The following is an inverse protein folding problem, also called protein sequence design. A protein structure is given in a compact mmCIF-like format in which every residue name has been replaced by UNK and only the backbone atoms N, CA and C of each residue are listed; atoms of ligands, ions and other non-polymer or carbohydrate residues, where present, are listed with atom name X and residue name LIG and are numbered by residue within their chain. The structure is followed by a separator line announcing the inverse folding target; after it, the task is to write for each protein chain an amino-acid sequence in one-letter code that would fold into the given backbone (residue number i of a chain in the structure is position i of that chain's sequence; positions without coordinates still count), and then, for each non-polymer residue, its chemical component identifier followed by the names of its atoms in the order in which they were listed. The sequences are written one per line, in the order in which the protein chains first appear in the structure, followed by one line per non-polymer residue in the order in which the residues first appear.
data_IF_150183038657
#
_entry.id   IF_150183038657
#
_cell.length_a   1.000
_cell.length_b   1.000
_cell.length_c   1.000
_cell.angle_alpha   90.00
_cell.angle_beta   90.00
_cell.angle_gamma   90.00
#
_symmetry.space_group_name_H-M   'P 1'
#
loop_
_entity.id
_entity.type
_entity.pdbx_description
1 polymer ?
#
# COMPACT_ATOMS: atom_id res chain seq x y z
N UNK A 1 40.97 -9.74 -24.83
CA UNK A 1 40.11 -9.11 -24.11
C UNK A 1 38.48 -10.06 -24.58
N UNK A 2 37.68 -10.44 -23.58
CA UNK A 2 36.71 -11.16 -23.59
C UNK A 2 35.45 -9.91 -23.76
N UNK A 3 35.06 -9.43 -25.12
CA UNK A 3 33.79 -8.75 -25.37
C UNK A 3 32.90 -9.45 -24.43
N UNK A 4 32.37 -8.72 -23.01
CA UNK A 4 31.61 -8.85 -22.23
C UNK A 4 30.15 -8.57 -23.38
N UNK A 5 29.44 -9.14 -24.19
CA UNK A 5 28.12 -8.27 -24.74
C UNK A 5 27.23 -8.09 -23.69
N UNK A 6 26.87 -6.79 -23.07
CA UNK A 6 25.55 -6.90 -22.49
C UNK A 6 24.44 -7.80 -22.87
N UNK A 7 23.72 -8.90 -22.65
CA UNK A 7 22.87 -9.66 -22.95
C UNK A 7 21.83 -8.44 -22.20
N UNK A 8 20.55 -8.05 -23.66
CA UNK A 8 19.52 -7.15 -23.16
C UNK A 8 18.86 -7.84 -22.10
N UNK A 9 19.03 -9.21 -21.88
CA UNK A 9 17.88 -9.65 -20.94
C UNK A 9 19.19 -10.37 -19.74
N UNK A 10 19.93 -9.60 -19.14
CA UNK A 10 20.73 -10.05 -17.77
C UNK A 10 19.73 -10.20 -16.73
N UNK A 11 19.72 -11.91 -16.40
CA UNK A 11 19.12 -12.30 -15.49
C UNK A 11 19.30 -12.03 -14.10
N UNK A 12 20.00 -11.13 -13.77
CA UNK A 12 20.19 -10.74 -12.63
C UNK A 12 19.82 -9.08 -12.10
N UNK A 13 19.92 -8.81 -13.65
CA UNK A 13 18.95 -6.93 -13.23
C UNK A 13 17.67 -7.22 -13.82
N UNK A 14 17.53 -8.35 -14.32
CA UNK A 14 15.93 -8.30 -13.84
C UNK A 14 15.20 -9.04 -12.73
N UNK A 15 16.27 -9.60 -12.14
CA UNK A 15 16.09 -10.42 -10.83
C UNK A 15 15.84 -8.78 -9.78
N UNK A 16 16.56 -7.53 -9.92
CA UNK A 16 16.48 -6.21 -9.11
C UNK A 16 15.11 -5.33 -9.52
N UNK A 17 15.04 -5.86 -10.81
CA UNK A 17 13.60 -5.23 -11.63
C UNK A 17 12.45 -5.26 -10.71
N UNK A 18 12.44 -7.05 -10.97
CA UNK A 18 11.57 -7.57 -10.55
C UNK A 18 11.16 -7.21 -9.03
N UNK A 19 12.59 -6.71 -7.91
CA UNK A 19 11.90 -6.56 -6.61
C UNK A 19 11.54 -4.95 -6.71
N UNK A 20 11.35 -4.51 -7.49
CA UNK A 20 11.33 -3.12 -7.82
C UNK A 20 10.02 -2.90 -7.50
N UNK A 21 8.98 -3.93 -8.20
CA UNK A 21 7.46 -3.82 -8.42
C UNK A 21 6.92 -4.25 -6.78
N UNK A 22 6.11 -3.20 -6.43
CA UNK A 22 5.38 -3.39 -5.38
C UNK A 22 3.87 -4.30 -5.85
N UNK A 23 3.72 -5.45 -5.33
CA UNK A 23 2.36 -6.02 -5.77
C UNK A 23 1.11 -5.68 -5.75
N UNK A 24 0.86 -5.01 -4.25
CA UNK A 24 -0.39 -3.99 -4.30
C UNK A 24 -0.54 -3.16 -5.17
N UNK A 25 0.53 -2.19 -5.40
CA UNK A 25 0.53 -1.26 -6.48
C UNK A 25 0.38 -1.75 -7.83
N UNK A 26 0.85 -2.99 -8.29
CA UNK A 26 0.19 -3.62 -9.41
C UNK A 26 -0.94 -4.06 -9.22
N UNK A 27 -1.85 -4.99 -8.61
CA UNK A 27 -3.00 -5.36 -8.27
C UNK A 27 -3.76 -3.52 -8.42
N UNK A 28 -3.52 -2.65 -7.29
CA UNK A 28 -4.58 -1.76 -7.67
C UNK A 28 -4.44 -1.26 -8.97
N UNK A 29 -3.72 -1.42 -9.71
CA UNK A 29 -3.47 -0.43 -11.26
C UNK A 29 -4.23 -1.86 -12.14
N UNK A 30 -3.85 -3.17 -11.89
CA UNK A 30 -5.35 -3.90 -12.72
C UNK A 30 -6.34 -3.97 -12.28
N UNK A 31 -6.87 -3.29 -11.23
CA UNK A 31 -8.12 -2.76 -11.08
C UNK A 31 -8.66 -1.74 -11.85
N UNK A 32 -8.02 -0.54 -11.53
CA UNK A 32 -8.60 0.51 -12.33
C UNK A 32 -8.33 0.64 -13.36
N UNK A 33 -7.14 -0.59 -14.56
CA UNK A 33 -7.79 -0.78 -15.41
C UNK A 33 -8.80 -1.58 -16.20
N UNK A 34 -9.31 -2.42 -15.49
CA UNK A 34 -10.78 -3.16 -15.57
C UNK A 34 -11.90 -1.64 -15.37
N UNK A 35 -11.70 -1.17 -14.57
CA UNK A 35 -13.12 0.36 -14.65
C UNK A 35 -12.84 0.71 -16.30
N UNK A 36 -11.64 0.99 -16.64
CA UNK A 36 -11.38 1.38 -17.92
C UNK A 36 -12.30 0.86 -18.96
N UNK A 37 -11.85 -0.57 -18.60
CA UNK A 37 -12.80 -1.63 -19.69
C UNK A 37 -14.23 -1.53 -19.48
N UNK A 38 -14.54 -1.58 -18.73
CA UNK A 38 -15.73 -1.47 -18.61
C UNK A 38 -16.25 -0.06 -19.04
N UNK A 39 -15.62 1.00 -19.13
CA UNK A 39 -15.63 2.47 -19.68
C UNK A 39 -15.76 2.03 -20.61
N UNK A 40 -14.96 1.51 -21.86
CA UNK A 40 -14.49 1.34 -23.07
C UNK A 40 -15.41 0.54 -23.63
N UNK A 41 -16.08 -0.49 -23.02
CA UNK A 41 -17.23 -1.39 -23.18
C UNK A 41 -18.39 -0.81 -23.34
N UNK A 42 -18.97 0.39 -21.98
CA UNK A 42 -20.23 0.87 -22.38
C UNK A 42 -20.28 1.90 -23.52
N UNK A 43 -18.98 3.22 -23.46
CA UNK A 43 -18.72 4.13 -24.87
C UNK A 43 -18.10 3.32 -25.76
N UNK A 44 -18.52 1.82 -25.92
CA UNK A 44 -18.47 1.56 -27.88
C UNK A 44 -16.91 1.80 -28.14
N UNK A 45 -15.72 2.14 -27.20
CA UNK A 45 -14.30 2.87 -27.53
C UNK A 45 -14.17 1.18 -27.85
N UNK A 46 -13.03 1.22 -29.22
CA UNK A 46 -12.51 0.31 -29.36
C UNK A 46 -11.17 0.16 -29.13
N UNK A 47 -10.57 1.60 -28.97
CA UNK A 47 -9.25 1.18 -28.20
C UNK A 47 -8.95 1.31 -26.71
N UNK A 48 -7.64 0.68 -26.48
CA UNK A 48 -7.46 -0.17 -24.93
C UNK A 48 -6.96 1.10 -25.09
N UNK A 49 -5.98 1.65 -23.57
CA UNK A 49 -5.77 2.60 -22.83
C UNK A 49 -3.97 3.06 -23.73
N UNK A 50 -3.46 1.79 -24.12
CA UNK A 50 -2.30 2.05 -24.54
C UNK A 50 -2.08 1.68 -25.63
N UNK A 51 -2.96 2.20 -26.53
CA UNK A 51 -3.60 2.27 -27.96
C UNK A 51 -3.59 3.27 -28.78
N UNK A 52 -3.49 4.55 -27.37
CA UNK A 52 -4.05 6.25 -28.47
C UNK A 52 -2.20 6.12 -28.20
N UNK A 53 -2.13 6.47 -29.57
CA UNK A 53 -0.77 7.48 -30.52
C UNK A 53 -0.66 9.13 -30.36
N UNK A 54 -1.95 9.23 -30.50
CA UNK A 54 -2.27 10.61 -29.86
C UNK A 54 -2.78 11.27 -28.85
N UNK A 55 -2.10 12.12 -28.30
CA UNK A 55 -1.93 12.86 -26.74
C UNK A 55 -3.40 13.71 -26.84
N UNK A 56 -3.85 14.22 -27.60
CA UNK A 56 -4.93 14.83 -27.68
C UNK A 56 -6.43 13.91 -28.01
N UNK A 57 -6.03 12.98 -28.14
CA UNK A 57 -7.10 11.90 -27.96
C UNK A 57 -7.06 11.11 -27.03
N UNK A 58 -5.94 10.37 -26.50
CA UNK A 58 -5.39 10.32 -25.03
C UNK A 58 -6.33 11.15 -23.89
N UNK A 59 -6.08 12.52 -23.84
CA UNK A 59 -6.35 13.73 -23.19
C UNK A 59 -7.96 13.20 -23.01
N UNK A 60 -8.65 13.18 -24.34
CA UNK A 60 -10.08 13.36 -24.51
C UNK A 60 -10.39 12.10 -23.43
N UNK A 61 -10.46 10.91 -24.03
CA UNK A 61 -10.28 9.78 -23.44
C UNK A 61 -10.56 9.84 -22.00
N UNK A 62 -9.48 10.12 -20.92
CA UNK A 62 -9.17 10.46 -19.54
C UNK A 62 -10.12 11.32 -19.46
N UNK A 63 -10.17 12.55 -20.06
CA UNK A 63 -11.46 13.44 -19.09
C UNK A 63 -12.75 12.77 -19.15
N UNK A 64 -13.15 12.42 -20.35
CA UNK A 64 -14.17 11.04 -20.32
C UNK A 64 -14.74 10.13 -18.92
N UNK A 65 -13.40 9.24 -19.03
CA UNK A 65 -13.48 8.40 -18.23
C UNK A 65 -13.19 8.97 -16.71
N UNK A 66 -12.96 10.09 -16.26
CA UNK A 66 -13.09 10.38 -14.69
C UNK A 66 -14.60 11.21 -14.74
N UNK A 67 -14.87 11.64 -15.92
CA UNK A 67 -16.43 12.24 -15.99
C UNK A 67 -17.37 11.24 -15.33
N UNK A 68 -17.29 9.91 -16.05
CA UNK A 68 -17.96 8.60 -15.90
C UNK A 68 -17.73 8.31 -14.75
N UNK A 69 -16.25 8.24 -14.12
CA UNK A 69 -16.15 7.28 -13.08
C UNK A 69 -16.88 7.32 -11.85
N UNK A 70 -17.39 6.08 -11.40
CA UNK A 70 -18.78 5.89 -10.24
C UNK A 70 -18.41 4.15 -9.85
N UNK A 71 -18.87 4.20 -8.57
CA UNK A 71 -19.03 2.60 -8.28
C UNK A 71 -19.68 1.96 -9.16
N UNK A 72 -20.59 0.89 -8.94
CA UNK A 72 -20.87 -0.08 -9.40
C UNK A 72 -22.13 -0.16 -9.53
N UNK A 73 -23.03 -0.08 -8.17
CA UNK A 73 -23.98 1.03 -7.74
C UNK A 73 -24.42 2.61 -8.39
N UNK A 74 -23.62 2.75 -8.76
CA UNK A 74 -23.76 4.74 -9.18
C UNK A 74 -23.38 5.50 -8.13
N UNK A 75 -22.83 4.84 -6.50
CA UNK A 75 -22.74 5.90 -5.86
C UNK A 75 -21.07 6.44 -6.30
N UNK A 76 -21.09 7.78 -6.05
CA UNK A 76 -19.36 8.06 -6.24
C UNK A 76 -18.68 7.34 -5.45
N UNK A 77 -17.37 7.46 -5.99
CA UNK A 77 -15.87 7.09 -5.11
C UNK A 77 -15.94 8.53 -4.04
N UNK A 78 -14.74 8.09 -3.30
CA UNK A 78 -13.83 9.23 -2.44
C UNK A 78 -13.07 9.49 -3.16
N UNK A 79 -12.50 11.20 -2.47
CA UNK A 79 -11.95 11.84 -3.52
C UNK A 79 -10.33 10.88 -3.58
N UNK A 80 -10.00 10.35 -2.26
CA UNK A 80 -8.93 9.95 -2.50
C UNK A 80 -8.87 8.82 -3.45
N UNK A 81 -9.61 7.72 -4.03
CA UNK A 81 -9.65 6.75 -4.79
C UNK A 81 -10.03 6.94 -5.96
N UNK A 82 -10.45 8.08 -6.86
CA UNK A 82 -10.35 9.58 -7.93
C UNK A 82 -9.27 9.03 -7.86
N UNK A 83 -8.20 9.79 -7.05
CA UNK A 83 -6.46 10.80 -7.03
C UNK A 83 -5.70 9.61 -7.43
N UNK A 84 -6.03 8.12 -6.45
CA UNK A 84 -5.47 6.80 -6.56
C UNK A 84 -5.41 6.20 -7.96
N UNK A 85 -6.87 6.49 -8.54
CA UNK A 85 -7.27 5.90 -9.91
C UNK A 85 -6.20 6.32 -10.99
N UNK A 86 -6.39 7.78 -10.94
CA UNK A 86 -5.48 8.69 -11.81
C UNK A 86 -3.69 8.71 -11.96
N UNK A 87 -3.84 8.24 -10.62
CA UNK A 87 -2.34 7.70 -10.39
C UNK A 87 -1.94 6.27 -10.76
N UNK A 88 -2.75 5.37 -10.63
CA UNK A 88 -2.85 4.09 -11.44
C UNK A 88 -2.69 4.47 -13.00
N UNK A 89 -3.19 4.87 -13.72
CA UNK A 89 -3.28 5.68 -15.02
C UNK A 89 -1.77 5.58 -15.39
N UNK A 90 -1.43 7.11 -14.38
CA UNK A 90 -0.02 7.44 -14.96
C UNK A 90 0.87 6.22 -14.91
N UNK A 91 1.03 5.46 -13.73
CA UNK A 91 2.07 4.33 -13.91
C UNK A 91 2.07 3.63 -15.15
N UNK A 92 0.75 3.12 -15.50
CA UNK A 92 0.41 2.24 -16.80
C UNK A 92 1.14 2.93 -18.31
N UNK A 93 0.49 4.17 -18.34
CA UNK A 93 0.73 5.05 -19.27
C UNK A 93 2.35 4.94 -19.57
N UNK A 94 3.32 5.37 -18.24
CA UNK A 94 4.42 5.27 -18.42
C UNK A 94 5.46 4.37 -19.14
N UNK A 95 5.05 3.04 -19.33
CA UNK A 95 5.35 1.86 -19.36
C UNK A 95 5.00 1.21 -20.23
N UNK A 96 3.44 1.28 -20.79
CA UNK A 96 2.62 0.79 -22.15
C UNK A 96 2.21 1.62 -23.05
N UNK A 97 2.82 3.24 -23.18
CA UNK A 97 2.08 4.10 -24.20
C UNK A 97 2.72 3.77 -25.68
N UNK A 98 2.40 3.93 -26.46
CA UNK A 98 2.91 3.96 -28.18
C UNK A 98 2.95 5.24 -28.20
N UNK A 99 2.95 6.21 -27.58
CA UNK A 99 2.98 7.66 -27.60
C UNK A 99 4.76 7.76 -27.09
N UNK A 100 5.38 8.40 -28.28
CA UNK A 100 6.90 8.44 -28.40
C UNK A 100 7.08 9.60 -27.30
N UNK A 101 8.18 9.65 -26.91
CA UNK A 101 8.86 10.32 -25.59
C UNK A 101 8.62 9.96 -24.12
N UNK A 102 7.23 9.17 -24.52
CA UNK A 102 6.40 8.31 -23.09
C UNK A 102 5.26 9.41 -22.39
N UNK A 103 4.47 9.00 -21.78
CA UNK A 103 3.39 10.00 -21.09
C UNK A 103 3.66 10.41 -19.75
N UNK A 104 3.24 11.68 -19.35
CA UNK A 104 3.42 12.19 -18.09
C UNK A 104 1.68 12.55 -17.97
N UNK A 105 1.03 11.99 -17.58
CA UNK A 105 -0.17 12.88 -17.65
C UNK A 105 -0.87 13.96 -16.11
N UNK A 106 0.42 13.66 -15.15
CA UNK A 106 0.49 14.79 -13.90
C UNK A 106 1.18 15.83 -14.83
N UNK A 107 1.92 15.88 -15.81
CA UNK A 107 2.10 17.43 -16.46
C UNK A 107 1.30 18.37 -16.68
N UNK A 108 1.32 19.31 -16.02
CA UNK A 108 0.17 20.36 -16.38
C UNK A 108 0.24 21.36 -17.60
N UNK A 109 1.64 20.90 -18.40
CA UNK A 109 1.99 21.92 -19.80
C UNK A 109 1.19 21.08 -20.96
N UNK A 110 1.84 19.73 -20.32
CA UNK A 110 1.24 18.42 -21.56
C UNK A 110 -0.28 18.15 -21.42
N UNK A 111 -1.30 17.83 -20.08
CA UNK A 111 -2.27 17.32 -19.74
C UNK A 111 -3.26 18.32 -19.40
N UNK A 112 -3.60 19.92 -19.34
CA UNK A 112 -4.14 20.86 -18.57
C UNK A 112 -5.52 20.42 -18.71
N UNK A 113 -6.36 19.64 -19.65
CA UNK A 113 -7.72 19.53 -19.82
C UNK A 113 -7.87 18.10 -18.80
N UNK A 114 -7.21 17.43 -19.23
CA UNK A 114 -7.60 15.67 -17.79
C UNK A 114 -7.17 16.12 -16.51
N UNK A 115 -6.26 17.23 -16.39
CA UNK A 115 -5.96 17.31 -15.25
C UNK A 115 -6.66 18.83 -14.22
N UNK A 116 -7.77 19.61 -15.31
CA UNK A 116 -8.92 20.65 -15.07
C UNK A 116 -9.75 19.46 -14.85
N UNK A 117 -10.17 18.55 -15.31
CA UNK A 117 -11.00 17.88 -15.13
C UNK A 117 -10.95 16.23 -13.82
N UNK A 118 -9.85 16.13 -13.64
CA UNK A 118 -9.81 15.45 -11.98
C UNK A 118 -9.98 16.70 -11.16
N UNK A 119 -9.37 17.94 -11.27
CA UNK A 119 -9.32 18.66 -10.50
C UNK A 119 -10.63 18.94 -9.97
N UNK A 120 -11.65 19.43 -10.83
CA UNK A 120 -13.06 19.56 -11.13
C UNK A 120 -13.72 18.26 -10.08
N UNK A 121 -13.58 17.12 -10.77
CA UNK A 121 -14.53 16.29 -10.16
C UNK A 121 -13.79 16.00 -8.65
N UNK A 122 -12.83 15.87 -7.92
CA UNK A 122 -12.66 16.14 -6.84
C UNK A 122 -12.59 17.31 -6.27
N UNK A 123 -12.86 18.39 -6.46
CA UNK A 123 -13.88 19.87 -6.05
C UNK A 123 -15.05 19.29 -5.78
N UNK A 124 -15.78 18.38 -6.75
CA UNK A 124 -17.16 18.55 -6.57
C UNK A 124 -17.52 17.22 -5.38
N UNK A 125 -16.81 16.39 -5.33
CA UNK A 125 -16.38 14.95 -4.28
C UNK A 125 -16.63 16.21 -3.18
N UNK A 126 -15.30 16.48 -3.04
CA UNK A 126 -15.19 17.45 -1.60
C UNK A 126 -16.84 18.28 -1.06
N UNK A 127 -17.12 19.17 -1.84
CA UNK A 127 -18.10 19.60 -1.46
C UNK A 127 -19.21 18.76 -1.07
N UNK A 128 -19.36 17.61 -1.80
CA UNK A 128 -20.25 16.63 -1.18
C UNK A 128 -20.21 15.52 0.01
N UNK A 129 -19.01 15.81 0.48
CA UNK A 129 -18.76 15.22 1.90
C UNK A 129 -17.65 13.92 1.48
N UNK A 130 -17.65 13.72 0.00
CA UNK A 130 -16.51 12.57 -0.16
C UNK A 130 -15.18 12.64 0.23
N UNK A 131 -14.74 13.93 0.48
CA UNK A 131 -13.21 14.51 0.93
C UNK A 131 -12.85 13.61 2.20
N UNK A 132 -13.74 12.94 3.12
CA UNK A 132 -13.10 12.54 4.62
C UNK A 132 -12.78 11.42 4.67
N UNK A 133 -11.62 11.34 5.34
CA UNK A 133 -11.47 9.75 6.35
C UNK A 133 -11.65 9.36 6.97
N UNK A 134 -12.81 8.47 7.31
CA UNK A 134 -12.93 7.78 8.38
C UNK A 134 -11.99 7.76 9.34
N UNK A 135 -11.73 8.18 10.84
CA UNK A 135 -10.96 8.41 11.57
C UNK A 135 -11.87 7.04 12.27
N UNK A 136 -11.02 6.16 12.84
CA UNK A 136 -11.56 5.10 13.98
C UNK A 136 -10.84 5.24 15.41
N UNK A 137 -11.65 5.08 16.59
CA UNK A 137 -11.19 5.72 17.54
C UNK A 137 -10.05 4.49 17.91
N UNK A 138 -8.94 4.78 18.80
CA UNK A 138 -8.47 3.27 19.73
C UNK A 138 -9.33 2.70 20.01
N UNK A 139 -8.54 1.73 20.29
CA UNK A 139 -9.29 0.72 21.29
C UNK A 139 -8.92 1.30 22.58
N UNK A 140 -9.89 0.81 23.31
CA UNK A 140 -10.22 1.43 24.88
C UNK A 140 -9.67 0.49 25.63
N UNK A 141 -8.51 0.25 27.21
CA UNK A 141 -8.36 -0.59 27.91
C UNK A 141 -9.64 -1.64 28.49
N UNK A 142 -10.42 -1.32 28.52
CA UNK A 142 -11.43 -2.41 28.54
C UNK A 142 -12.26 -3.05 27.49
N UNK A 143 -12.13 -2.42 26.40
CA UNK A 143 -12.24 -3.42 25.25
C UNK A 143 -11.05 -4.55 24.87
N UNK A 144 -10.17 -4.05 25.37
CA UNK A 144 -8.34 -4.56 24.92
C UNK A 144 -8.50 -6.14 26.03
N UNK A 145 -9.04 -5.49 27.39
CA UNK A 145 -9.20 -6.91 28.42
C UNK A 145 -10.47 -7.61 27.78
N UNK A 146 -11.37 -7.01 27.60
CA UNK A 146 -12.90 -7.81 26.84
C UNK A 146 -12.24 -8.82 25.90
N UNK A 147 -11.20 -8.29 24.99
CA UNK A 147 -10.98 -9.22 23.76
C UNK A 147 -9.87 -10.54 24.13
N UNK A 148 -9.03 -10.01 25.03
CA UNK A 148 -7.93 -11.06 25.61
C UNK A 148 -8.39 -11.71 26.27
N UNK A 149 -9.57 -11.30 26.87
CA UNK A 149 -10.65 -12.97 28.16
C UNK A 149 -10.95 -13.44 27.06
N UNK A 150 -11.14 -13.10 26.07
CA UNK A 150 -12.40 -14.24 24.74
C UNK A 150 -11.48 -15.04 24.20
N UNK A 151 -12.43 -16.41 24.72
CA UNK A 151 -11.90 -17.78 23.77
C UNK A 151 -11.11 -18.25 22.68
N UNK A 152 -11.57 -16.70 21.24
CA UNK A 152 -10.82 -16.73 20.64
C UNK A 152 -9.17 -16.31 20.63
N UNK A 153 -8.59 -16.02 21.98
CA UNK A 153 -7.34 -15.44 21.99
C UNK A 153 -7.02 -16.00 23.26
N UNK A 154 -7.30 -17.54 23.03
CA UNK A 154 -7.35 -18.44 24.41
C UNK A 154 -5.58 -18.79 23.99
N UNK A 155 -5.13 -18.83 25.68
CA UNK A 155 -3.54 -19.74 25.10
C UNK A 155 -3.36 -20.90 25.55
N UNK A 156 -4.52 -21.62 25.66
CA UNK A 156 -4.65 -23.24 25.67
C UNK A 156 -4.63 -24.09 24.93
N UNK A 157 -4.39 -23.26 23.45
CA UNK A 157 -4.57 -23.88 22.14
C UNK A 157 -3.72 -22.92 21.35
N UNK A 158 -2.89 -24.11 20.08
CA UNK A 158 -2.44 -23.44 19.04
C UNK A 158 -2.67 -22.05 18.43
N UNK A 159 -4.10 -22.18 18.02
CA UNK A 159 -4.36 -21.18 17.08
C UNK A 159 -4.78 -20.24 18.07
N UNK A 160 -5.92 -19.83 19.16
CA UNK A 160 -5.97 -18.65 19.95
C UNK A 160 -4.52 -17.83 20.47
N UNK A 161 -3.39 -19.02 20.73
CA UNK A 161 -1.95 -18.37 21.13
C UNK A 161 -1.59 -17.38 19.93
N UNK A 162 -1.50 -17.88 18.45
CA UNK A 162 -1.24 -16.98 17.53
C UNK A 162 -1.84 -15.75 17.45
N UNK A 163 -2.90 -16.23 17.67
CA UNK A 163 -4.18 -14.85 17.39
C UNK A 163 -3.23 -14.03 18.48
N UNK A 164 -3.31 -14.45 20.00
CA UNK A 164 -3.11 -13.62 20.85
C UNK A 164 -1.50 -12.40 20.61
N UNK A 165 -0.80 -13.30 20.44
CA UNK A 165 0.80 -12.77 19.58
C UNK A 165 0.58 -12.10 18.72
N UNK A 166 0.18 -12.23 18.06
CA UNK A 166 -0.83 -11.22 16.52
C UNK A 166 -1.37 -9.92 17.33
N UNK A 167 -1.70 -10.01 18.28
CA UNK A 167 -2.69 -8.80 18.86
C UNK A 167 -2.11 -7.95 20.04
N UNK A 168 -1.26 -8.73 20.51
CA UNK A 168 -0.32 -7.86 21.51
C UNK A 168 1.16 -7.37 20.60
N UNK A 169 1.32 -7.86 20.00
CA UNK A 169 2.81 -7.18 18.88
C UNK A 169 1.76 -5.89 18.38
N UNK A 170 0.53 -6.27 17.68
CA UNK A 170 -0.32 -5.22 17.09
C UNK A 170 -0.23 -4.10 17.86
N UNK A 171 -0.82 -4.74 19.13
CA UNK A 171 -1.26 -3.13 19.88
C UNK A 171 -0.07 -2.01 20.92
N UNK A 172 0.84 -3.06 20.65
CA UNK A 172 2.16 -2.99 21.69
C UNK A 172 2.72 -1.79 20.68
N UNK A 173 3.21 -2.37 19.61
CA UNK A 173 4.24 -1.89 18.42
C UNK A 173 3.27 -0.79 17.21
N UNK A 174 2.12 -0.77 17.59
CA UNK A 174 1.43 -0.08 16.61
C UNK A 174 1.72 -0.82 14.94
N UNK A 175 2.11 -2.03 14.49
CA UNK A 175 1.77 -2.10 13.06
C UNK A 175 0.90 -2.56 12.60
N UNK A 176 0.90 -2.23 11.51
CA UNK A 176 0.43 -2.22 10.42
C UNK A 176 -0.62 -4.06 9.69
N UNK A 177 -1.47 -4.21 9.59
CA UNK A 177 -1.45 -5.73 9.40
C UNK A 177 -0.67 -6.58 8.32
N UNK A 178 -0.31 -5.63 7.45
CA UNK A 178 0.96 -5.92 6.11
C UNK A 178 2.50 -5.71 6.71
N UNK A 179 2.67 -4.97 8.32
CA UNK A 179 3.89 -5.49 8.80
C UNK A 179 3.93 -6.95 10.11
N UNK A 180 2.82 -6.76 10.46
CA UNK A 180 3.07 -8.20 11.48
C UNK A 180 2.61 -9.53 10.57
N UNK A 181 2.57 -9.68 8.99
CA UNK A 181 2.65 -10.32 8.49
C UNK A 181 3.97 -11.07 7.23
N UNK A 182 4.90 -10.46 7.71
CA UNK A 182 6.15 -10.37 7.53
C UNK A 182 7.32 -10.62 8.63
N UNK A 183 6.83 -10.70 9.95
CA UNK A 183 7.65 -11.01 11.09
C UNK A 183 7.77 -12.14 10.71
N UNK A 184 9.16 -12.57 11.17
CA UNK A 184 10.05 -13.52 10.96
C UNK A 184 10.72 -13.83 12.72
N UNK A 185 10.86 -14.67 12.56
CA UNK A 185 11.60 -15.30 14.43
C UNK A 185 12.50 -14.30 14.77
N UNK A 186 13.62 -14.09 14.03
CA UNK A 186 14.48 -13.60 14.30
C UNK A 186 14.75 -12.04 14.26
N UNK A 187 13.55 -11.19 14.02
CA UNK A 187 12.78 -10.37 14.14
C UNK A 187 13.00 -10.04 15.77
N UNK A 188 12.38 -10.44 16.41
CA UNK A 188 12.24 -11.05 18.12
C UNK A 188 13.66 -11.30 18.90
N UNK A 189 14.01 -10.66 19.42
CA UNK A 189 15.09 -10.40 20.27
C UNK A 189 14.80 -10.55 22.18
N UNK A 190 15.72 -11.32 22.89
CA UNK A 190 15.45 -11.38 24.00
C UNK A 190 16.06 -10.22 24.43
N UNK A 191 15.62 -9.29 25.56
CA UNK A 191 16.81 -8.49 25.97
C UNK A 191 16.99 -9.27 27.53
N UNK A 192 18.07 -8.42 28.35
CA UNK A 192 18.52 -9.12 29.62
C UNK A 192 17.37 -8.55 30.55
N UNK A 193 17.04 -7.48 30.23
CA UNK A 193 15.84 -7.20 31.57
C UNK A 193 14.55 -7.94 31.34
N UNK A 194 14.45 -8.46 30.62
CA UNK A 194 13.65 -9.69 30.32
C UNK A 194 12.35 -9.52 29.23
N UNK A 195 12.65 -8.47 28.99
CA UNK A 195 11.88 -7.28 27.91
C UNK A 195 11.88 -8.49 26.41
N UNK A 196 11.19 -7.74 25.70
CA UNK A 196 11.53 -8.22 24.19
C UNK A 196 11.75 -7.04 23.18
N UNK A 197 12.93 -7.20 22.18
CA UNK A 197 13.20 -6.14 21.54
C UNK A 197 12.52 -6.47 19.41
N UNK A 198 12.30 -5.94 19.48
CA UNK A 198 11.47 -6.34 17.47
C UNK A 198 11.94 -5.52 16.74
N UNK A 199 12.62 -5.59 15.74
CA UNK A 199 13.82 -5.01 14.63
C UNK A 199 13.10 -5.32 13.64
N UNK A 200 12.53 -4.46 12.90
CA UNK A 200 12.38 -3.82 11.32
C UNK A 200 13.67 -4.05 10.57
N UNK A 201 14.25 -5.20 10.11
CA UNK A 201 15.04 -4.92 8.72
C UNK A 201 14.66 -4.40 7.47
N UNK A 202 13.12 -4.52 7.17
CA UNK A 202 12.90 -3.51 5.54
C UNK A 202 11.58 -2.76 6.17
N UNK A 203 11.46 -1.48 6.07
CA UNK A 203 10.48 -0.60 7.03
C UNK A 203 9.96 -0.33 5.61
N UNK A 204 8.51 0.51 5.48
CA UNK A 204 7.81 0.65 4.74
C UNK A 204 8.69 1.62 3.61
N UNK A 205 8.83 2.95 4.29
CA UNK A 205 9.78 3.94 3.84
C UNK A 205 11.10 3.74 3.06
N UNK A 206 11.86 2.43 3.51
CA UNK A 206 12.90 2.09 2.54
C UNK A 206 12.29 1.23 1.48
N UNK A 207 11.25 0.82 1.26
CA UNK A 207 10.64 0.61 -0.09
C UNK A 207 10.77 1.63 -1.02
N UNK A 208 10.85 2.83 -0.91
CA UNK A 208 10.83 4.10 -1.51
C UNK A 208 11.61 4.39 -2.38
N UNK A 209 12.70 3.00 -2.18
CA UNK A 209 13.79 2.98 -3.15
C UNK A 209 14.40 4.43 -3.98
N UNK A 210 15.33 4.84 -4.70
CA UNK A 210 16.56 4.96 -4.76
C UNK A 210 15.59 6.93 -4.86
N UNK A 211 14.66 7.17 -5.25
CA UNK A 211 13.89 8.36 -5.18
C UNK A 211 13.80 9.06 -4.00
N UNK A 212 13.45 7.85 -2.74
CA UNK A 212 13.16 8.58 -1.74
C UNK A 212 14.34 8.49 -0.17
N UNK A 213 15.93 8.10 -0.28
CA UNK A 213 16.73 8.09 0.46
C UNK A 213 16.13 9.82 1.04
N UNK A 214 16.44 9.49 2.42
CA UNK A 214 16.46 10.80 3.67
C UNK A 214 17.68 11.20 3.14
N UNK A 215 17.78 12.55 2.88
CA UNK A 215 18.88 13.59 2.82
C UNK A 215 20.03 13.17 4.03
N UNK A 216 19.36 12.83 5.02
CA UNK A 216 19.64 12.78 6.46
C UNK A 216 19.41 11.82 6.69
N UNK A 217 20.56 10.45 6.58
CA UNK A 217 20.08 9.14 6.34
C UNK A 217 20.11 8.43 7.86
N UNK A 218 19.13 8.20 7.62
CA UNK A 218 18.70 6.50 8.68
C UNK A 218 18.06 5.55 7.60
N UNK A 219 19.17 4.94 6.97
CA UNK A 219 18.62 3.88 6.45
C UNK A 219 18.64 2.41 7.70
N UNK A 220 18.43 2.85 8.94
CA UNK A 220 18.17 2.36 10.10
C UNK A 220 17.33 1.83 10.26
N UNK A 221 17.73 0.15 11.04
CA UNK A 221 16.45 -0.64 11.60
C UNK A 221 15.95 0.19 12.44
N UNK A 222 14.22 -0.12 12.31
CA UNK A 222 12.91 0.88 12.75
C UNK A 222 13.37 -0.41 14.26
N UNK A 223 13.58 -0.52 15.54
CA UNK A 223 13.46 -0.93 16.65
C UNK A 223 12.40 -0.55 17.76
N UNK A 224 11.69 -1.62 18.26
CA UNK A 224 10.46 -0.95 19.15
C UNK A 224 10.82 -1.84 20.16
N UNK A 225 11.34 -1.65 21.54
CA UNK A 225 11.26 -2.38 22.88
C UNK A 225 9.75 -2.47 23.40
N UNK A 226 9.93 -3.70 23.80
CA UNK A 226 8.43 -4.03 24.37
C UNK A 226 9.20 -4.72 26.28
N UNK A 227 8.32 -3.65 26.94
CA UNK A 227 9.35 -3.47 28.54
C UNK A 227 8.36 -5.10 29.07
N UNK A 228 9.29 -5.90 30.00
CA UNK A 228 9.47 -6.95 30.76
C UNK A 228 7.77 -7.01 31.17
N UNK A 229 6.87 -8.46 31.54
CA UNK A 229 6.00 -8.07 32.09
C UNK A 229 6.08 -7.61 33.63
N UNK A 230 4.96 -7.12 33.96
CA UNK A 230 4.95 -6.39 35.21
C UNK A 230 4.38 -7.56 36.30
N UNK A 231 4.95 -7.55 37.34
CA UNK A 231 4.68 -8.86 38.70
C UNK A 231 3.40 -8.36 38.77
N UNK A 232 2.43 -9.44 39.04
CA UNK A 232 1.22 -9.35 39.80
C UNK A 232 -0.76 -8.95 38.76
N UNK A 233 0.34 -8.69 37.43
CA UNK A 233 -0.33 -7.91 36.20
C UNK A 233 -0.92 -9.61 35.77
N UNK A 234 -2.62 -9.30 35.42
CA UNK A 234 -3.46 -10.08 34.93
C UNK A 234 -2.85 -10.86 33.34
N UNK A 235 -2.51 -9.50 32.54
CA UNK A 235 -2.15 -9.83 31.30
C UNK A 235 -0.42 -9.62 31.29
N UNK A 236 0.37 -10.96 30.91
CA UNK A 236 1.61 -10.97 30.58
C UNK A 236 1.85 -11.35 28.93
N UNK A 237 2.18 -10.00 28.59
CA UNK A 237 2.11 -9.99 26.98
C UNK A 237 3.79 -10.90 26.72
N UNK A 238 4.82 -10.59 27.05
CA UNK A 238 5.92 -11.46 27.19
C UNK A 238 6.27 -12.69 27.62
N UNK A 239 5.54 -12.89 28.41
CA UNK A 239 5.13 -14.83 28.84
C UNK A 239 4.17 -15.83 27.30
N UNK A 240 2.75 -14.45 27.01
CA UNK A 240 2.45 -15.16 26.23
C UNK A 240 3.16 -15.45 24.14
N UNK A 241 3.54 -14.06 24.55
CA UNK A 241 4.97 -13.98 23.23
C UNK A 241 5.88 -15.15 23.31
N UNK A 242 6.63 -15.59 24.45
CA UNK A 242 7.20 -16.70 24.54
C UNK A 242 6.90 -18.14 24.49
N UNK A 243 5.83 -18.30 25.22
CA UNK A 243 5.33 -19.35 24.72
C UNK A 243 4.70 -19.56 23.03
N UNK A 244 4.53 -18.72 22.06
CA UNK A 244 4.75 -18.57 20.46
C UNK A 244 5.76 -18.82 19.92
N UNK A 245 6.75 -18.34 20.30
CA UNK A 245 8.36 -18.35 19.80
C UNK A 245 8.72 -19.66 20.18
#
# INVERSE_FOLDING_TARGET
MSNRILTVNDPEAQRFINLSYVTNTEKNTSKWLRHIDRFRKEKNIVNTLDEFDNKAELVTFISSFIGWLSKKDGSPFKVESVHNCYSALARYLRENSRIDGGVRIWDKYSFPKSLRCLDGKMKSLQYDGYGDTDKRDSLTSNEIISCLNHNYLSIDNNEGLIRRAFFWLSILCGLRGGDTYKLEFRDLERREDGGIQLRFRQEKNNQGGVLYRQRYGHTGTRTIPIPPDIKDNQFTPIADLLLYI
#
